data_IF_258193707884
#
_entry.id   IF_258193707884
#
_cell.length_a   1.000
_cell.length_b   1.000
_cell.length_c   1.000
_cell.angle_alpha   90.00
_cell.angle_beta   90.00
_cell.angle_gamma   90.00
#
_symmetry.space_group_name_H-M   'P 1'
#
loop_
_entity.id
_entity.type
_entity.pdbx_description
1 polymer ?
#
# COMPACT_ATOMS: atom_id res chain seq x y z
N UNK A 1 -27.86 29.10 -10.65
CA UNK A 1 -28.93 27.62 -10.65
C UNK A 1 -28.34 26.61 -10.39
N UNK A 2 -28.45 25.48 -9.36
CA UNK A 2 -27.73 24.39 -8.87
C UNK A 2 -28.53 23.61 -9.74
N UNK A 3 -28.20 22.36 -10.45
CA UNK A 3 -29.14 21.50 -10.88
C UNK A 3 -28.93 20.57 -9.70
N UNK A 4 -29.83 20.08 -9.70
CA UNK A 4 -29.99 19.24 -8.47
C UNK A 4 -29.23 17.70 -8.87
N UNK A 5 -28.21 17.03 -7.82
CA UNK A 5 -27.12 16.43 -7.95
C UNK A 5 -28.18 14.97 -8.31
N UNK A 6 -28.08 14.43 -9.23
CA UNK A 6 -28.40 13.60 -9.48
C UNK A 6 -27.71 12.13 -8.92
N UNK A 7 -28.60 11.61 -7.76
CA UNK A 7 -27.82 10.18 -6.81
C UNK A 7 -27.56 9.16 -7.69
N UNK A 8 -28.49 9.06 -9.13
CA UNK A 8 -28.84 8.02 -10.14
C UNK A 8 -27.99 7.89 -10.86
N UNK A 9 -27.52 9.07 -11.52
CA UNK A 9 -26.11 9.08 -12.47
C UNK A 9 -25.12 8.13 -12.69
N UNK A 10 -24.94 7.25 -13.54
CA UNK A 10 -23.76 6.29 -13.52
C UNK A 10 -22.54 6.58 -13.66
N UNK A 11 -21.75 6.26 -12.31
CA UNK A 11 -20.37 6.77 -11.84
C UNK A 11 -19.40 7.15 -13.87
N UNK A 12 -18.61 7.87 -13.97
CA UNK A 12 -18.34 8.05 -15.14
C UNK A 12 -16.88 6.51 -14.86
N UNK A 13 -17.17 5.85 -15.93
CA UNK A 13 -16.34 4.68 -16.39
C UNK A 13 -15.49 5.33 -17.01
N UNK A 14 -13.98 4.45 -16.70
CA UNK A 14 -12.63 5.22 -17.64
C UNK A 14 -12.73 4.24 -18.13
N UNK A 15 -11.52 4.60 -19.58
CA UNK A 15 -10.67 3.91 -20.50
C UNK A 15 -10.82 2.41 -20.54
N UNK A 16 -10.53 2.31 -18.94
CA UNK A 16 -10.10 1.21 -18.45
C UNK A 16 -11.46 0.40 -18.17
N UNK A 17 -12.67 0.77 -18.20
CA UNK A 17 -14.04 -0.06 -17.90
C UNK A 17 -14.20 -0.36 -16.21
N UNK A 18 -12.98 0.43 -15.02
CA UNK A 18 -13.30 0.47 -14.11
C UNK A 18 -13.87 1.94 -13.57
N UNK A 19 -15.05 1.26 -12.89
CA UNK A 19 -15.49 2.74 -12.02
C UNK A 19 -14.84 3.61 -11.43
N UNK A 20 -14.94 4.99 -11.20
CA UNK A 20 -13.92 6.14 -10.64
C UNK A 20 -14.00 5.53 -8.96
N UNK A 21 -15.21 5.41 -8.62
CA UNK A 21 -14.91 4.94 -7.15
C UNK A 21 -13.90 3.86 -6.83
N UNK A 22 -14.13 3.06 -7.37
CA UNK A 22 -13.14 1.83 -7.20
C UNK A 22 -11.77 1.80 -7.56
N UNK A 23 -11.51 3.10 -8.35
CA UNK A 23 -9.69 3.77 -8.96
C UNK A 23 -9.96 4.36 -7.62
N UNK A 24 -10.45 5.05 -6.70
CA UNK A 24 -9.93 5.71 -6.37
C UNK A 24 -10.04 5.44 -4.47
N UNK A 25 -10.91 4.01 -4.50
CA UNK A 25 -10.32 3.50 -3.04
C UNK A 25 -9.18 2.35 -3.58
N UNK A 26 -8.89 1.88 -4.62
CA UNK A 26 -7.99 1.28 -5.17
C UNK A 26 -6.47 2.19 -4.90
N UNK A 27 -6.55 3.50 -5.21
CA UNK A 27 -5.34 4.47 -5.26
C UNK A 27 -5.35 4.51 -3.02
N UNK A 28 -6.50 4.34 -2.60
CA UNK A 28 -6.46 4.87 -1.23
C UNK A 28 -6.04 3.53 -0.34
N UNK A 29 -6.01 2.26 -0.97
CA UNK A 29 -5.17 0.88 -0.56
C UNK A 29 -4.05 1.02 -0.37
N UNK A 30 -2.97 1.72 -1.76
CA UNK A 30 -2.03 1.86 -1.45
C UNK A 30 -1.29 2.59 -0.79
N UNK A 31 -1.94 3.76 -0.68
CA UNK A 31 -1.66 5.44 -0.01
C UNK A 31 -1.93 5.28 1.72
N UNK A 32 -3.04 4.23 1.86
CA UNK A 32 -3.07 4.48 3.20
C UNK A 32 -2.29 3.50 3.83
N UNK A 33 -0.95 2.82 3.74
CA UNK A 33 -0.04 2.28 4.05
C UNK A 33 0.65 3.31 4.60
N UNK A 34 1.41 4.18 3.94
CA UNK A 34 2.26 5.67 4.20
C UNK A 34 1.91 5.64 5.17
N UNK A 35 0.48 6.39 5.44
CA UNK A 35 -0.33 7.30 6.20
C UNK A 35 -0.05 6.71 7.60
N UNK A 36 -0.73 5.23 7.60
CA UNK A 36 -0.75 4.28 9.05
C UNK A 36 0.77 3.92 9.48
N UNK A 37 1.57 3.84 8.61
CA UNK A 37 3.24 3.78 8.59
C UNK A 37 3.55 5.01 9.09
N UNK A 38 3.19 6.18 9.06
CA UNK A 38 3.39 7.50 9.23
C UNK A 38 3.21 7.55 10.99
N UNK A 39 2.28 7.33 10.90
CA UNK A 39 1.39 7.66 12.15
C UNK A 39 2.30 6.29 13.19
N UNK A 40 2.18 5.43 12.81
CA UNK A 40 2.88 4.25 14.15
C UNK A 40 3.82 4.07 13.66
N UNK A 41 4.55 5.10 13.60
CA UNK A 41 6.19 5.08 13.24
C UNK A 41 6.84 4.99 14.50
N UNK A 42 6.71 6.29 15.18
CA UNK A 42 7.14 6.25 16.58
C UNK A 42 7.01 5.62 17.96
N UNK A 43 5.89 4.97 17.95
CA UNK A 43 5.76 4.24 19.14
C UNK A 43 4.79 2.85 18.46
N UNK A 44 4.64 2.13 17.50
CA UNK A 44 4.52 0.60 16.99
C UNK A 44 5.29 0.19 16.02
N UNK A 45 6.21 1.06 15.81
CA UNK A 45 6.98 0.65 14.81
C UNK A 45 6.09 0.17 12.94
N UNK A 46 5.38 0.96 12.96
CA UNK A 46 5.36 1.54 11.67
C UNK A 46 4.35 0.27 11.17
N UNK A 47 3.69 -0.25 11.98
CA UNK A 47 2.78 -1.62 12.46
C UNK A 47 1.22 -0.69 11.42
N UNK A 48 0.77 -0.04 11.24
CA UNK A 48 -0.02 0.48 10.58
C UNK A 48 -0.20 0.88 8.80
N UNK A 49 1.86 0.49 8.62
CA UNK A 49 1.38 0.28 7.38
C UNK A 49 0.79 -0.94 6.94
N UNK A 50 0.40 -1.92 7.47
CA UNK A 50 -0.87 -3.18 6.99
C UNK A 50 -1.95 -2.48 7.41
N UNK A 51 -2.34 -1.85 8.75
CA UNK A 51 -3.79 -2.19 8.84
C UNK A 51 -4.57 -1.14 7.90
N UNK A 52 -4.05 0.14 7.29
CA UNK A 52 -4.94 0.49 6.48
C UNK A 52 -5.39 -0.02 4.96
N UNK A 53 -4.32 -0.68 4.34
CA UNK A 53 -4.49 -1.95 3.43
C UNK A 53 -5.30 -2.89 3.65
N UNK A 54 -4.95 -3.92 5.36
CA UNK A 54 -6.12 -4.77 5.40
C UNK A 54 -7.79 -3.84 5.62
N UNK A 55 -7.64 -2.73 6.45
CA UNK A 55 -9.14 -2.27 6.41
C UNK A 55 -9.56 -2.12 4.82
N UNK A 56 -9.44 -1.94 4.27
CA UNK A 56 -9.91 -1.60 2.82
C UNK A 56 -9.84 -2.87 2.00
N UNK A 57 -9.05 -3.72 2.27
CA UNK A 57 -9.47 -5.04 1.98
C UNK A 57 -10.49 -6.12 2.09
N UNK A 58 -10.56 -6.01 3.76
CA UNK A 58 -11.53 -6.78 4.13
C UNK A 58 -13.18 -5.91 3.91
N UNK A 59 -13.06 -4.82 4.09
CA UNK A 59 -14.21 -3.82 3.65
C UNK A 59 -14.82 -3.80 2.31
N UNK A 60 -14.02 -4.11 1.46
CA UNK A 60 -14.07 -3.81 -0.29
C UNK A 60 -13.57 -4.90 -1.04
N UNK A 61 -13.16 -5.97 -0.68
CA UNK A 61 -13.12 -7.28 -1.41
C UNK A 61 -14.18 -7.85 -2.06
N UNK A 62 -15.77 -7.97 -1.42
CA UNK A 62 -16.65 -8.30 -1.76
C UNK A 62 -17.17 -7.53 -2.53
N UNK A 63 -17.70 -6.73 -2.73
CA UNK A 63 -17.96 -5.18 -3.23
C UNK A 63 -17.86 -4.95 -4.42
N UNK A 64 -15.79 -4.73 -4.52
CA UNK A 64 -15.68 -3.74 -5.62
C UNK A 64 -13.95 -4.96 -6.23
N UNK A 65 -14.32 -5.65 -6.89
CA UNK A 65 -13.21 -6.52 -6.99
C UNK A 65 -11.73 -6.17 -7.45
N UNK A 66 -11.52 -5.41 -8.06
CA UNK A 66 -10.46 -4.04 -8.18
C UNK A 66 -9.65 -3.61 -6.99
N UNK A 67 -10.51 -3.17 -6.02
CA UNK A 67 -10.22 -2.51 -4.82
C UNK A 67 -9.45 -3.56 -4.12
N UNK A 68 -10.73 -4.76 -4.25
CA UNK A 68 -9.82 -5.97 -3.00
C UNK A 68 -8.89 -6.85 -3.86
N UNK A 69 -8.34 -6.90 -5.05
CA UNK A 69 -7.22 -7.35 -6.04
C UNK A 69 -5.85 -6.32 -5.36
N UNK A 70 -6.05 -4.26 -5.41
CA UNK A 70 -5.34 -3.90 -5.15
C UNK A 70 -4.65 -3.74 -3.77
N UNK A 71 -5.95 -3.78 -2.91
CA UNK A 71 -5.60 -3.66 -1.46
C UNK A 71 -4.98 -5.06 -1.10
N UNK A 72 -5.28 -6.39 -1.59
CA UNK A 72 -4.25 -7.14 -0.78
C UNK A 72 -2.95 -7.13 -1.90
N UNK A 73 -2.58 -7.02 -2.69
CA UNK A 73 -1.38 -6.25 -3.50
C UNK A 73 -0.66 -5.77 -2.66
N UNK A 74 -1.29 -4.49 -2.28
CA UNK A 74 -0.56 -3.40 -1.10
C UNK A 74 -0.11 -4.16 0.42
N UNK A 75 -1.00 -4.38 0.51
CA UNK A 75 -0.96 -5.36 1.75
C UNK A 75 0.62 -6.39 1.85
N UNK A 76 0.42 -7.44 0.80
CA UNK A 76 1.45 -8.57 0.76
C UNK A 76 2.79 -7.55 0.11
N UNK A 77 2.86 -6.58 -0.34
CA UNK A 77 4.24 -5.58 -0.82
C UNK A 77 4.94 -5.44 0.72
N UNK A 78 3.66 -4.68 1.80
CA UNK A 78 4.40 -4.21 2.90
C UNK A 78 4.42 -5.12 3.66
N UNK A 79 3.99 -6.10 3.99
CA UNK A 79 4.17 -7.42 4.56
C UNK A 79 5.98 -7.65 3.59
N UNK A 80 6.34 -7.47 3.08
CA UNK A 80 7.69 -7.92 2.41
C UNK A 80 8.55 -7.16 2.85
N UNK A 81 8.17 -5.89 2.78
CA UNK A 81 9.01 -4.72 3.23
C UNK A 81 9.68 -4.60 4.82
N UNK A 82 8.16 -5.06 5.33
CA UNK A 82 8.74 -5.44 6.70
C UNK A 82 9.30 -6.29 7.32
N UNK A 83 9.26 -7.46 6.63
CA UNK A 83 10.54 -8.79 6.83
C UNK A 83 11.89 -8.18 6.47
N UNK A 84 11.51 -7.64 5.10
CA UNK A 84 13.32 -7.05 5.13
C UNK A 84 13.63 -5.83 6.05
N UNK A 85 12.90 -5.20 6.49
CA UNK A 85 13.37 -4.12 7.61
C UNK A 85 13.83 -4.91 8.59
N UNK A 86 12.83 -6.02 9.17
CA UNK A 86 13.15 -6.93 10.47
C UNK A 86 14.22 -7.67 10.34
N UNK A 87 14.64 -8.06 9.17
CA UNK A 87 16.08 -9.16 8.53
C UNK A 87 17.29 -7.72 9.22
N UNK A 88 17.26 -6.87 8.20
CA UNK A 88 18.38 -5.99 8.71
C UNK A 88 18.25 -5.40 10.13
N UNK A 89 17.13 -5.46 10.53
CA UNK A 89 17.40 -4.78 12.08
C UNK A 89 18.01 -5.66 12.98
N UNK A 90 17.49 -6.70 12.69
CA UNK A 90 18.20 -8.28 13.41
C UNK A 90 19.65 -8.09 13.04
N UNK A 91 20.34 -8.42 11.80
CA UNK A 91 21.27 -8.35 11.65
C UNK A 91 22.25 -7.31 12.47
N UNK A 92 21.84 -5.98 12.72
CA UNK A 92 22.34 -4.81 13.06
C UNK A 92 22.32 -5.50 14.93
N UNK A 93 21.54 -6.37 15.43
CA UNK A 93 21.33 -6.38 16.69
C UNK A 93 22.43 -7.69 17.09
N UNK A 94 22.46 -8.49 16.26
CA UNK A 94 23.25 -9.88 16.37
C UNK A 94 24.72 -9.35 16.13
N UNK A 95 24.96 -8.58 15.54
CA UNK A 95 26.38 -8.54 15.46
C UNK A 95 26.83 -6.92 16.64
N UNK A 96 26.07 -7.35 17.58
CA UNK A 96 26.63 -6.06 18.81
C UNK A 96 26.24 -4.56 18.01
N UNK A 97 25.51 -4.73 17.11
CA UNK A 97 25.21 -2.98 17.03
C UNK A 97 26.24 -2.32 15.53
N UNK A 98 27.56 -3.11 15.35
CA UNK A 98 28.98 -2.81 14.43
C UNK A 98 27.68 -2.67 13.21
N UNK A 99 27.04 -3.82 12.92
CA UNK A 99 26.39 -3.98 11.82
C UNK A 99 25.27 -2.88 11.41
N UNK A 100 24.67 -2.13 12.39
CA UNK A 100 23.74 -1.29 11.82
C UNK A 100 24.97 0.20 11.17
N UNK A 101 26.26 0.20 10.79
CA UNK A 101 26.41 0.81 9.83
C UNK A 101 26.56 0.77 8.80
N UNK A 102 25.93 -0.79 8.07
CA UNK A 102 25.64 -0.82 7.32
C UNK A 102 24.30 -0.75 6.89
N UNK A 103 23.35 -1.74 8.01
CA UNK A 103 21.84 -1.64 7.40
C UNK A 103 21.30 -0.92 7.78
N UNK A 104 21.14 0.18 8.39
CA UNK A 104 20.92 1.81 8.56
C UNK A 104 20.82 2.20 7.55
N UNK A 105 21.71 2.78 6.59
CA UNK A 105 21.45 2.97 4.96
C UNK A 105 20.84 1.90 4.08
N UNK A 106 20.94 0.62 4.19
CA UNK A 106 20.13 0.22 3.68
C UNK A 106 18.72 -0.40 3.93
N UNK A 107 18.49 0.33 5.28
CA UNK A 107 16.60 0.54 5.72
C UNK A 107 16.46 1.85 5.13
N UNK A 108 17.32 2.75 5.03
CA UNK A 108 16.49 3.66 4.08
C UNK A 108 16.57 3.76 3.23
N UNK A 109 17.12 3.48 2.24
CA UNK A 109 17.34 2.76 0.61
C UNK A 109 16.06 1.86 0.51
N UNK A 110 15.96 0.79 1.28
CA UNK A 110 14.78 0.09 1.34
C UNK A 110 13.28 0.99 1.00
N UNK A 111 13.47 1.37 2.52
CA UNK A 111 12.30 2.73 2.96
C UNK A 111 12.00 3.42 1.47
N UNK A 112 12.81 4.17 1.07
CA UNK A 112 12.67 5.21 -0.26
C UNK A 112 12.14 4.57 -1.69
N UNK A 113 13.08 3.71 -1.82
CA UNK A 113 12.20 2.63 -3.09
C UNK A 113 10.94 1.82 -2.96
N UNK A 114 10.78 1.69 -1.41
CA UNK A 114 9.03 1.71 -0.98
C UNK A 114 8.23 2.69 -1.69
N UNK A 115 8.56 3.44 -0.81
CA UNK A 115 7.55 5.12 -1.10
C UNK A 115 7.62 4.91 -2.75
N UNK A 116 8.33 5.14 -3.43
CA UNK A 116 8.41 5.05 -5.03
C UNK A 116 7.75 4.18 -5.68
N UNK A 117 7.65 2.88 -5.39
CA UNK A 117 6.47 2.00 -5.54
C UNK A 117 5.42 2.21 -5.43
N UNK A 118 5.21 2.64 -3.85
CA UNK A 118 3.62 2.70 -3.60
C UNK A 118 2.93 3.89 -4.16
N UNK A 119 3.77 5.23 -4.62
CA UNK A 119 3.05 5.85 -5.05
C UNK A 119 3.02 5.56 -6.46
N UNK A 120 3.76 5.08 -7.36
CA UNK A 120 3.45 4.63 -8.59
C UNK A 120 2.10 3.64 -8.80
N UNK A 121 2.24 2.73 -7.84
CA UNK A 121 0.68 2.14 -7.25
C UNK A 121 -0.19 2.46 -7.49
N UNK A 122 0.05 3.38 -6.61
CA UNK A 122 -1.38 4.57 -6.37
C UNK A 122 -2.04 5.00 -7.59
N UNK A 123 -0.65 5.72 -8.20
CA UNK A 123 -1.22 6.66 -9.45
C UNK A 123 -1.42 5.47 -10.77
N UNK A 124 -0.81 4.53 -10.71
CA UNK A 124 -1.72 3.55 -11.80
C UNK A 124 -3.45 2.86 -11.60
N UNK A 125 -3.47 2.23 -9.91
CA UNK A 125 -4.55 2.21 -9.47
C UNK A 125 -5.79 3.25 -9.55
N UNK A 126 -5.47 4.50 -9.41
CA UNK A 126 -6.62 5.71 -9.65
C UNK A 126 -6.45 6.03 -11.40
N UNK A 127 -5.82 5.28 -12.18
CA UNK A 127 -5.70 5.14 -13.79
C UNK A 127 -6.77 3.76 -14.27
N UNK A 128 -7.24 2.85 -13.04
CA UNK A 128 -7.96 1.74 -13.13
C UNK A 128 -6.86 0.34 -13.72
N UNK A 129 -5.68 0.92 -13.44
CA UNK A 129 -4.60 -0.15 -14.18
C UNK A 129 -4.10 -0.85 -12.65
N UNK A 130 -4.47 -2.34 -13.07
CA UNK A 130 -3.93 -3.19 -11.72
C UNK A 130 -2.37 -3.40 -12.02
N UNK A 131 -1.84 -2.78 -10.22
CA UNK A 131 -0.36 -2.73 -10.50
C UNK A 131 0.40 -3.97 -9.52
N UNK A 132 0.72 -4.27 -10.01
CA UNK A 132 1.96 -5.48 -9.32
C UNK A 132 3.17 -5.50 -8.76
N UNK A 133 3.44 -5.64 -8.01
CA UNK A 133 4.88 -5.18 -7.10
C UNK A 133 5.58 -6.21 -7.65
N UNK A 134 7.14 -5.29 -8.07
CA UNK A 134 7.50 -6.80 -8.71
C UNK A 134 8.42 -7.39 -7.34
N UNK A 135 8.72 -7.16 -6.01
CA UNK A 135 9.23 -8.11 -5.24
C UNK A 135 8.74 -8.77 -3.81
N UNK A 136 6.68 -8.15 -3.94
CA UNK A 136 5.82 -8.94 -3.37
C UNK A 136 5.88 -10.33 -3.03
N UNK A 137 5.76 -11.03 -1.50
CA UNK A 137 6.01 -12.27 -1.62
C UNK A 137 3.93 -12.32 -1.34
N UNK A 138 3.52 -12.81 -2.41
CA UNK A 138 2.16 -12.64 -2.36
C UNK A 138 1.45 -14.02 -0.59
N UNK A 139 1.62 -13.28 0.26
CA UNK A 139 1.44 -14.26 1.65
C UNK A 139 -0.35 -14.47 1.61
N UNK A 140 -0.56 -13.19 1.64
CA UNK A 140 -2.28 -12.97 1.12
C UNK A 140 -2.75 -13.84 -0.71
N UNK A 141 -3.82 -14.73 -0.37
CA UNK A 141 -4.33 -15.31 -1.55
C UNK A 141 -5.84 -14.49 -1.54
#
# INVERSE_FOLDING_TARGET
MNAPYDHDAPTPVSASGIAADQRQWAMFAHLSALLGGLVTAGWAGGVGCFLGPLVIWLMKRETMPFVGDQAKEALNFNITVAGIMLILFLVGIFTFGIGFLLTVPLMVIVALVSLVFIIIAAIKANDGVAYRYPFAIRLVK
#
